data_IF_869614188026
#
_entry.id   IF_869614188026
#
_cell.length_a   1.000
_cell.length_b   1.000
_cell.length_c   1.000
_cell.angle_alpha   90.00
_cell.angle_beta   90.00
_cell.angle_gamma   90.00
#
_symmetry.space_group_name_H-M   'P 1'
#
loop_
_entity.id
_entity.type
_entity.pdbx_description
1 polymer ?
#
# COMPACT_ATOMS: atom_id res chain seq x y z
N UNK A 1 12.49 -23.64 4.59
CA UNK A 1 11.67 -22.85 3.41
C UNK A 1 11.46 -21.59 3.97
N UNK A 2 11.94 -20.15 4.36
CA UNK A 2 11.77 -19.17 4.58
C UNK A 2 11.43 -18.04 3.46
N UNK A 3 10.96 -18.37 2.31
CA UNK A 3 10.92 -17.52 1.43
C UNK A 3 9.08 -17.59 0.85
N UNK A 4 8.31 -16.52 1.48
CA UNK A 4 8.43 -15.23 1.50
C UNK A 4 7.35 -14.75 2.17
N UNK A 5 7.78 -14.69 3.26
CA UNK A 5 6.34 -14.00 4.31
C UNK A 5 7.03 -12.15 4.80
N UNK A 6 8.06 -12.38 4.13
CA UNK A 6 8.93 -10.96 4.25
C UNK A 6 8.99 -9.73 3.69
N UNK A 7 8.47 -10.23 1.81
CA UNK A 7 8.78 -9.34 0.98
C UNK A 7 7.50 -8.51 1.02
N UNK A 8 6.32 -8.96 1.78
CA UNK A 8 4.83 -8.54 1.42
C UNK A 8 4.71 -7.77 2.59
N UNK A 9 5.29 -7.52 3.78
CA UNK A 9 4.88 -6.76 4.88
C UNK A 9 5.90 -5.67 5.11
N UNK A 10 6.75 -5.47 3.87
CA UNK A 10 7.90 -4.48 4.39
C UNK A 10 7.79 -3.32 3.72
N UNK A 11 6.50 -2.86 2.58
CA UNK A 11 6.24 -1.56 2.21
C UNK A 11 4.83 -1.09 2.63
N UNK A 12 3.91 -1.77 3.64
CA UNK A 12 2.43 -1.40 3.80
C UNK A 12 1.32 -1.53 3.11
N UNK A 13 2.26 -2.03 0.93
CA UNK A 13 1.63 -1.81 0.05
C UNK A 13 1.66 -2.93 -0.31
N UNK A 14 0.70 -3.72 -0.57
CA UNK A 14 0.27 -5.46 -1.15
C UNK A 14 1.19 -4.97 -1.95
N UNK A 15 1.98 -6.25 -2.92
CA UNK A 15 2.31 -6.78 -3.97
C UNK A 15 1.50 -6.08 -5.47
N UNK A 16 0.27 -6.37 -4.86
CA UNK A 16 -0.49 -6.24 -5.80
C UNK A 16 -0.56 -4.79 -6.09
N UNK A 17 -1.09 -3.98 -5.36
CA UNK A 17 -0.85 -1.97 -5.54
C UNK A 17 0.52 -1.81 -6.20
N UNK A 18 1.35 -2.69 -6.24
CA UNK A 18 2.91 -1.93 -7.19
C UNK A 18 2.59 -2.35 -8.48
N UNK A 19 2.58 -4.03 -8.78
CA UNK A 19 2.12 -4.69 -10.02
C UNK A 19 0.85 -3.27 -11.03
N UNK A 20 -0.72 -3.23 -9.70
CA UNK A 20 -1.35 -2.33 -10.18
C UNK A 20 -0.73 -1.00 -11.09
N UNK A 21 0.34 -0.29 -9.93
CA UNK A 21 0.55 1.01 -10.09
C UNK A 21 1.44 1.08 -11.66
N UNK A 22 1.96 -0.01 -11.84
CA UNK A 22 3.09 -0.17 -12.94
C UNK A 22 2.02 -0.53 -14.70
N UNK A 23 1.24 -0.96 -14.30
CA UNK A 23 0.41 -1.58 -15.39
C UNK A 23 -0.62 -0.33 -16.05
N UNK A 24 -1.33 0.43 -14.45
CA UNK A 24 -1.76 1.52 -15.22
C UNK A 24 -1.25 3.25 -15.75
N UNK A 25 0.09 2.73 -14.82
CA UNK A 25 0.66 3.69 -15.65
C UNK A 25 1.72 3.43 -16.69
N UNK A 26 1.81 2.40 -17.04
CA UNK A 26 2.54 2.11 -17.94
C UNK A 26 1.83 2.01 -19.15
N UNK A 27 0.47 1.75 -19.21
CA UNK A 27 -1.05 2.21 -20.02
C UNK A 27 -0.78 3.43 -20.87
N UNK A 28 -0.83 4.56 -19.53
CA UNK A 28 -0.72 6.11 -19.70
C UNK A 28 0.00 6.39 -20.45
N UNK A 29 1.20 5.85 -20.25
CA UNK A 29 2.47 6.92 -20.57
C UNK A 29 3.53 5.98 -20.75
N UNK A 30 3.38 4.57 -21.22
CA UNK A 30 4.05 3.34 -22.04
C UNK A 30 5.52 3.45 -20.34
N UNK A 31 6.86 3.26 -21.06
CA UNK A 31 7.95 3.12 -19.69
C UNK A 31 7.81 4.17 -18.90
N UNK A 32 7.47 5.47 -19.59
CA UNK A 32 8.13 6.43 -18.25
C UNK A 32 7.02 6.79 -17.42
N UNK A 33 5.57 5.95 -17.57
CA UNK A 33 4.41 5.86 -16.81
C UNK A 33 4.53 4.75 -15.97
N UNK A 34 5.34 3.64 -16.61
CA UNK A 34 5.78 2.28 -15.36
C UNK A 34 6.54 2.69 -13.89
N UNK A 35 7.69 3.52 -14.39
CA UNK A 35 8.44 4.25 -13.60
C UNK A 35 8.05 5.40 -12.72
N UNK A 36 6.89 6.44 -13.09
CA UNK A 36 6.52 7.33 -12.44
C UNK A 36 5.11 6.46 -11.85
N UNK A 37 4.58 5.60 -12.36
CA UNK A 37 3.34 4.99 -11.35
C UNK A 37 3.50 4.49 -10.07
N UNK A 38 4.71 4.31 -9.75
CA UNK A 38 4.84 3.05 -8.40
C UNK A 38 5.08 4.26 -7.29
N UNK A 39 6.03 5.64 -7.47
CA UNK A 39 6.08 6.73 -6.37
C UNK A 39 4.30 7.48 -6.22
N UNK A 40 4.00 7.75 -7.51
CA UNK A 40 2.92 8.53 -7.46
C UNK A 40 1.51 7.69 -6.99
N UNK A 41 1.45 6.40 -6.83
CA UNK A 41 0.39 5.51 -6.24
C UNK A 41 0.91 5.38 -4.55
N UNK A 42 2.49 5.16 -4.11
CA UNK A 42 2.62 5.50 -2.78
C UNK A 42 2.46 6.82 -2.39
N UNK A 43 2.60 8.23 -3.21
CA UNK A 43 2.12 9.47 -2.39
C UNK A 43 0.47 9.21 -2.41
N UNK A 44 -0.13 8.48 -3.02
CA UNK A 44 -2.13 8.51 -3.29
C UNK A 44 -2.57 7.61 -1.64
N UNK A 45 -1.69 6.47 -2.04
CA UNK A 45 -1.72 5.41 -0.53
C UNK A 45 -1.37 6.30 0.92
N UNK A 46 -0.36 6.84 1.21
CA UNK A 46 -0.03 7.93 2.07
C UNK A 46 -1.45 8.97 2.17
N UNK A 47 -1.63 9.09 1.20
CA UNK A 47 -2.50 10.66 1.58
C UNK A 47 -3.81 9.82 2.14
N UNK A 48 -4.02 8.48 1.49
CA UNK A 48 -5.51 8.03 1.72
C UNK A 48 -5.34 7.42 3.24
N UNK A 49 -4.28 6.86 3.82
CA UNK A 49 -3.87 6.38 5.00
C UNK A 49 -4.58 7.92 6.05
N UNK A 50 -3.80 9.03 5.90
CA UNK A 50 -3.98 10.48 6.26
C UNK A 50 -5.36 10.39 6.60
N UNK A 51 -6.38 10.18 5.57
CA UNK A 51 -7.58 10.98 5.57
C UNK A 51 -8.52 9.62 6.50
N UNK A 52 -8.14 7.92 6.09
CA UNK A 52 -8.54 7.32 7.03
C UNK A 52 -8.23 7.09 8.25
N UNK A 53 -7.00 8.07 9.11
CA UNK A 53 -6.96 7.93 10.19
C UNK A 53 -8.07 9.27 10.88
N UNK A 54 -7.32 10.14 10.12
CA UNK A 54 -8.74 11.54 10.29
C UNK A 54 -9.98 11.22 10.68
N UNK A 55 -10.76 10.10 9.89
CA UNK A 55 -12.09 9.63 9.92
C UNK A 55 -12.13 8.75 10.93
N UNK A 56 -11.20 7.69 11.67
CA UNK A 56 -11.47 6.92 12.23
C UNK A 56 -11.79 7.90 13.67
N UNK A 57 -10.38 8.50 13.79
CA UNK A 57 -10.20 9.04 14.82
C UNK A 57 -11.41 9.50 15.63
N UNK A 58 -12.54 10.86 14.40
CA UNK A 58 -13.50 11.02 14.74
C UNK A 58 -14.74 10.24 15.12
N UNK A 59 -14.53 9.11 14.86
CA UNK A 59 -15.75 7.80 15.18
C UNK A 59 -15.16 7.29 16.22
N UNK A 60 -13.75 7.46 16.92
CA UNK A 60 -13.18 7.04 18.46
C UNK A 60 -13.10 5.62 17.97
N UNK A 61 -12.84 5.01 16.65
CA UNK A 61 -12.87 3.68 16.99
C UNK A 61 -11.30 3.37 16.42
N UNK A 62 -11.15 2.47 17.82
CA UNK A 62 -9.52 2.07 17.83
C UNK A 62 -9.19 0.41 17.08
N UNK A 63 -8.76 0.82 15.89
CA UNK A 63 -8.02 -0.21 14.89
C UNK A 63 -7.17 -1.13 15.47
N UNK A 64 -6.83 -1.58 15.71
CA UNK A 64 -5.94 -3.08 15.94
C UNK A 64 -5.08 -3.39 14.74
N UNK A 65 -4.22 -3.07 14.53
CA UNK A 65 -3.47 -3.57 13.71
C UNK A 65 -3.16 -4.83 13.16
N UNK A 66 -3.33 -5.04 11.57
CA UNK A 66 -3.60 -6.40 11.23
C UNK A 66 -2.46 -7.17 11.19
N UNK A 67 -1.06 -6.36 11.27
CA UNK A 67 -0.32 -7.56 11.12
C UNK A 67 0.55 -7.83 13.05
N UNK A 68 -0.63 -7.48 13.27
CA UNK A 68 -0.50 -8.44 14.73
C UNK A 68 -0.15 -10.22 14.87
N UNK A 69 1.10 -10.25 14.99
CA UNK A 69 1.58 -12.04 15.09
C UNK A 69 0.14 -12.23 16.13
N UNK A 70 -1.11 -13.05 15.51
CA UNK A 70 -1.88 -13.93 16.40
C UNK A 70 -0.92 -15.09 17.23
N UNK A 71 -1.07 -14.70 18.28
CA UNK A 71 -0.02 -15.68 19.31
C UNK A 71 -1.20 -16.30 19.53
N UNK A 72 -0.84 -17.90 18.51
CA UNK A 72 -1.18 -19.12 18.74
C UNK A 72 -0.53 -19.71 20.07
#
# INVERSE_FOLDING_TARGET
FLGPKILGNSTGLKPLWVIFAIVVGGAMFGVLGMFLGVPTMAVICYILNIIIEHFLKKRNITVQPYDSPDKM
#
